data_IF_523255021222
#
_entry.id   IF_523255021222
#
_cell.length_a   1.000
_cell.length_b   1.000
_cell.length_c   1.000
_cell.angle_alpha   90.00
_cell.angle_beta   90.00
_cell.angle_gamma   90.00
#
_symmetry.space_group_name_H-M   'P 1'
#
loop_
_entity.id
_entity.type
_entity.pdbx_description
1 polymer ?
#
# COMPACT_ATOMS: atom_id res chain seq x y z
N UNK A 1 -2.46 56.35 -48.50
CA UNK A 1 -1.91 56.08 -46.93
C UNK A 1 -2.84 54.98 -46.68
N UNK A 2 -2.01 53.83 -46.78
CA UNK A 2 -2.28 52.65 -46.67
C UNK A 2 -2.30 52.25 -44.92
N UNK A 3 -3.07 51.12 -44.20
CA UNK A 3 -3.01 51.50 -42.75
C UNK A 3 -3.43 50.30 -43.06
N UNK A 4 -2.08 49.08 -42.12
CA UNK A 4 -1.14 48.11 -42.14
C UNK A 4 -1.96 47.38 -40.68
N UNK A 5 -3.09 46.69 -40.62
CA UNK A 5 -3.11 46.07 -39.85
C UNK A 5 -2.59 45.18 -39.66
N UNK A 6 -1.87 45.07 -37.83
CA UNK A 6 -1.03 44.14 -37.53
C UNK A 6 -2.07 43.32 -36.55
N UNK A 7 -2.41 41.75 -36.98
CA UNK A 7 -3.05 40.94 -36.15
C UNK A 7 -1.72 40.53 -34.96
N UNK A 8 -1.93 40.42 -34.12
CA UNK A 8 -1.68 40.00 -32.85
C UNK A 8 -2.39 38.31 -32.57
N UNK A 9 -1.21 37.41 -33.02
CA UNK A 9 -1.82 36.10 -32.38
C UNK A 9 -1.31 35.62 -31.53
N UNK A 10 -2.16 36.25 -30.06
CA UNK A 10 -2.06 35.52 -28.91
C UNK A 10 -2.13 33.86 -28.92
N UNK A 11 -0.40 33.48 -29.07
CA UNK A 11 -0.85 31.42 -28.45
C UNK A 11 -0.86 31.33 -27.17
N UNK A 12 -2.14 30.95 -26.87
CA UNK A 12 -2.16 30.51 -25.31
C UNK A 12 -1.16 29.54 -25.17
N UNK A 13 0.07 29.40 -24.41
CA UNK A 13 -0.01 28.13 -23.99
C UNK A 13 -0.23 27.58 -23.04
N UNK A 14 -1.43 26.45 -23.07
CA UNK A 14 -1.81 25.85 -21.68
C UNK A 14 -0.73 24.48 -21.12
N UNK A 15 -0.14 25.22 -20.38
CA UNK A 15 0.55 24.61 -19.02
C UNK A 15 -0.11 23.34 -19.25
N UNK A 16 0.41 22.49 -19.76
CA UNK A 16 -0.20 20.85 -19.14
C UNK A 16 0.90 20.26 -17.77
N UNK A 17 0.28 20.68 -16.69
CA UNK A 17 0.87 19.82 -15.63
C UNK A 17 0.66 18.76 -15.50
N UNK A 18 1.68 17.91 -16.05
CA UNK A 18 1.76 16.43 -15.63
C UNK A 18 2.02 16.16 -14.05
N UNK A 19 0.79 15.70 -13.75
CA UNK A 19 0.66 15.69 -12.20
C UNK A 19 1.74 14.15 -12.09
N UNK A 20 2.77 13.77 -12.12
CA UNK A 20 3.54 12.80 -11.55
C UNK A 20 3.17 12.59 -10.20
N UNK A 21 1.98 11.20 -10.42
CA UNK A 21 2.05 11.22 -9.11
C UNK A 21 2.98 10.59 -8.29
N UNK A 22 3.80 10.39 -7.31
CA UNK A 22 5.07 10.05 -6.72
C UNK A 22 4.46 8.94 -5.67
N UNK A 23 4.62 7.85 -6.28
CA UNK A 23 4.57 6.69 -5.75
C UNK A 23 5.73 6.20 -4.19
N UNK A 24 5.31 6.02 -3.16
CA UNK A 24 6.30 6.22 -2.03
C UNK A 24 5.97 4.87 -1.42
N UNK A 25 7.31 3.72 -1.79
CA UNK A 25 7.46 2.60 -1.13
C UNK A 25 8.58 2.90 -0.05
N UNK A 26 7.57 1.63 0.87
CA UNK A 26 8.49 0.95 2.31
C UNK A 26 8.74 -0.30 1.77
N UNK A 27 10.15 -0.67 2.06
CA UNK A 27 10.93 -2.07 1.61
C UNK A 27 11.70 -2.30 2.69
N UNK A 28 11.96 -3.60 3.37
CA UNK A 28 12.94 -3.74 4.16
C UNK A 28 14.22 -3.82 3.39
N UNK A 29 15.69 -3.39 4.20
CA UNK A 29 16.80 -3.40 4.12
C UNK A 29 17.98 -4.06 4.60
N UNK A 30 17.34 -5.18 5.63
CA UNK A 30 18.31 -6.11 6.36
C UNK A 30 17.73 -5.12 7.91
N UNK A 31 18.57 -6.22 9.06
CA UNK A 31 18.03 -5.74 9.94
C UNK A 31 19.20 -4.71 10.60
N UNK A 32 18.92 -3.64 11.60
CA UNK A 32 19.45 -3.24 12.46
C UNK A 32 18.65 -1.86 12.61
N UNK A 33 18.12 -1.66 11.83
CA UNK A 33 17.38 0.09 11.60
C UNK A 33 16.09 0.00 11.35
N UNK A 34 15.65 -1.21 11.48
CA UNK A 34 13.75 -1.26 11.13
C UNK A 34 12.68 0.29 11.51
N UNK A 35 12.76 0.52 12.95
CA UNK A 35 12.26 1.72 13.08
C UNK A 35 12.57 2.93 11.99
N UNK A 36 13.72 3.39 12.24
CA UNK A 36 14.54 4.58 11.87
C UNK A 36 14.17 4.27 10.10
N UNK A 37 14.09 3.52 9.64
CA UNK A 37 13.60 3.17 8.14
C UNK A 37 12.04 3.38 7.71
N UNK A 38 11.78 2.71 8.55
CA UNK A 38 10.12 2.53 8.96
C UNK A 38 9.82 4.63 9.19
N UNK A 39 10.13 5.18 9.92
CA UNK A 39 9.57 6.51 10.14
C UNK A 39 10.53 7.56 8.81
N UNK A 40 11.39 7.26 8.57
CA UNK A 40 12.20 7.95 7.76
C UNK A 40 11.46 7.80 6.28
N UNK A 41 10.48 6.56 6.04
CA UNK A 41 9.71 6.74 4.65
C UNK A 41 8.36 7.39 4.78
N UNK A 42 7.47 7.01 6.03
CA UNK A 42 6.11 7.43 6.57
C UNK A 42 6.12 8.61 7.39
N UNK A 43 7.18 9.26 7.96
CA UNK A 43 7.28 10.48 8.09
C UNK A 43 8.50 10.74 9.32
N UNK A 44 9.15 11.59 8.38
CA UNK A 44 10.48 11.76 8.12
C UNK A 44 10.87 12.77 9.36
N UNK A 45 10.00 13.47 10.00
CA UNK A 45 9.82 14.45 11.14
C UNK A 45 9.21 13.91 12.24
N UNK A 46 8.60 12.59 12.39
CA UNK A 46 7.84 11.75 13.97
C UNK A 46 8.31 10.40 13.72
N UNK A 47 7.47 10.37 14.44
CA UNK A 47 6.81 8.86 14.86
C UNK A 47 5.63 8.39 14.18
N UNK A 48 5.45 7.24 13.63
CA UNK A 48 4.43 6.50 12.96
C UNK A 48 4.54 4.88 13.35
N UNK A 49 5.39 4.65 14.23
CA UNK A 49 4.93 3.13 14.81
C UNK A 49 4.63 3.08 16.25
N UNK A 50 3.37 2.27 16.95
CA UNK A 50 2.40 1.90 17.78
C UNK A 50 3.29 0.29 18.02
N UNK A 51 3.59 0.51 19.24
CA UNK A 51 4.13 -1.04 19.80
C UNK A 51 4.72 -0.55 21.37
N UNK A 52 4.17 -1.98 21.84
CA UNK A 52 4.46 -1.57 23.12
C UNK A 52 5.77 -1.21 23.86
N UNK A 53 7.34 -1.67 23.43
CA UNK A 53 8.38 -1.14 23.72
C UNK A 53 8.37 0.61 23.65
N UNK A 54 7.63 1.37 22.71
CA UNK A 54 7.58 2.64 23.01
C UNK A 54 6.65 3.92 23.94
N UNK A 55 6.10 2.69 24.42
CA UNK A 55 4.99 3.34 25.57
C UNK A 55 5.77 3.97 26.61
N UNK A 56 5.15 4.99 27.34
CA UNK A 56 6.16 5.69 27.95
C UNK A 56 6.40 5.04 29.38
N UNK A 57 5.22 4.14 29.74
CA UNK A 57 5.34 3.02 31.05
C UNK A 57 7.04 2.40 31.15
N UNK A 58 7.07 2.01 30.14
CA UNK A 58 8.82 1.22 29.98
C UNK A 58 8.15 -0.38 29.86
N UNK A 59 7.30 -0.15 29.94
CA UNK A 59 6.99 -1.63 30.39
C UNK A 59 7.23 -3.13 29.49
N UNK A 60 8.06 -2.67 28.14
CA UNK A 60 8.28 -4.27 27.33
C UNK A 60 9.54 -4.14 26.81
N UNK A 61 10.17 -3.00 27.23
CA UNK A 61 11.86 -3.09 27.22
C UNK A 61 12.62 -3.97 27.02
N UNK A 62 12.04 -5.04 28.20
CA UNK A 62 12.70 -6.49 28.17
C UNK A 62 12.59 -7.11 26.53
N UNK A 63 12.11 -7.27 25.79
CA UNK A 63 12.17 -7.69 24.62
C UNK A 63 12.63 -7.27 23.62
N UNK A 64 12.37 -5.98 23.73
CA UNK A 64 13.19 -4.82 22.87
C UNK A 64 11.99 -4.62 21.65
N UNK A 65 12.71 -4.38 20.09
CA UNK A 65 11.61 -3.81 19.23
C UNK A 65 10.97 -5.14 18.63
N UNK A 66 9.34 -4.87 18.60
CA UNK A 66 8.42 -5.88 18.14
C UNK A 66 8.08 -5.73 16.95
N UNK A 67 8.93 -4.64 15.89
CA UNK A 67 9.21 -5.12 14.45
C UNK A 67 10.50 -5.29 13.90
N UNK A 68 10.50 -6.29 13.37
CA UNK A 68 12.13 -6.35 12.93
C UNK A 68 11.80 -7.07 11.37
N UNK A 69 13.11 -6.75 10.99
CA UNK A 69 13.61 -6.96 9.35
C UNK A 69 14.27 -8.54 9.36
N UNK A 70 13.57 -9.24 8.95
CA UNK A 70 13.90 -10.97 9.16
C UNK A 70 14.04 -11.34 7.42
N UNK A 71 14.75 -12.47 7.09
CA UNK A 71 15.18 -12.87 5.55
C UNK A 71 13.80 -14.03 5.62
N UNK A 72 13.13 -13.85 4.32
CA UNK A 72 12.07 -14.41 4.43
C UNK A 72 12.15 -15.65 2.57
N UNK A 73 12.16 -16.87 2.57
CA UNK A 73 12.97 -17.54 1.62
C UNK A 73 11.97 -17.89 0.65
N UNK A 74 10.54 -17.32 0.75
CA UNK A 74 9.91 -17.29 -0.08
C UNK A 74 9.75 -16.51 -1.22
N UNK A 75 10.55 -15.39 -0.94
CA UNK A 75 10.65 -13.92 -1.88
C UNK A 75 11.76 -13.70 -2.24
N UNK A 76 12.94 -14.19 -0.87
CA UNK A 76 14.12 -14.16 -1.26
C UNK A 76 14.51 -12.72 -1.00
N UNK A 77 13.95 -11.99 0.13
CA UNK A 77 14.59 -10.90 0.72
C UNK A 77 13.98 -10.64 2.02
N UNK A 78 14.61 -9.63 2.51
CA UNK A 78 14.29 -8.78 3.85
C UNK A 78 12.76 -8.93 4.01
N UNK A 79 12.02 -8.69 5.02
CA UNK A 79 10.61 -8.60 5.14
C UNK A 79 10.14 -7.90 6.62
N UNK A 80 9.50 -7.16 6.68
CA UNK A 80 8.98 -7.22 8.22
C UNK A 80 8.14 -8.07 9.07
N UNK A 81 8.42 -8.45 9.93
CA UNK A 81 7.95 -8.96 10.89
C UNK A 81 7.97 -8.45 12.03
N UNK A 82 6.21 -8.74 12.85
CA UNK A 82 5.57 -8.08 13.52
C UNK A 82 5.05 -8.65 14.58
N UNK A 83 5.47 -9.08 16.02
CA UNK A 83 5.63 -9.60 16.85
C UNK A 83 4.25 -8.98 17.99
N UNK A 84 3.55 -10.47 18.39
CA UNK A 84 2.78 -10.33 19.37
C UNK A 84 3.19 -11.16 20.87
N UNK A 85 3.20 -10.94 22.15
CA UNK A 85 3.67 -12.09 22.78
C UNK A 85 2.17 -11.48 23.92
N UNK A 86 2.13 -12.93 24.71
CA UNK A 86 1.79 -13.01 25.69
C UNK A 86 2.76 -13.30 27.00
N UNK A 87 1.99 -12.61 28.53
CA UNK A 87 2.69 -12.62 29.56
C UNK A 87 3.02 -14.30 30.35
N UNK A 88 4.21 -15.13 29.82
CA UNK A 88 4.04 -16.42 30.39
C UNK A 88 3.81 -16.93 31.47
N UNK A 89 3.19 -15.71 32.60
CA UNK A 89 3.04 -15.83 34.18
C UNK A 89 4.27 -16.30 34.84
N UNK A 90 5.37 -16.71 34.33
CA UNK A 90 6.37 -16.95 34.99
C UNK A 90 7.30 -15.73 36.03
N UNK A 91 6.66 -14.20 35.57
CA UNK A 91 7.71 -13.06 36.32
C UNK A 91 6.61 -12.44 37.17
N UNK A 92 5.42 -12.45 37.21
CA UNK A 92 4.62 -11.98 38.09
C UNK A 92 4.37 -10.08 37.47
N UNK A 93 4.91 -9.66 36.39
CA UNK A 93 5.02 -8.56 35.30
C UNK A 93 3.86 -9.22 34.65
N UNK A 94 2.75 -8.37 34.48
CA UNK A 94 1.97 -8.51 32.83
C UNK A 94 2.89 -7.54 31.80
N UNK A 95 4.14 -8.88 31.42
CA UNK A 95 4.24 -8.53 29.98
C UNK A 95 3.25 -8.58 28.74
N UNK A 96 2.33 -8.71 28.96
CA UNK A 96 1.41 -8.50 27.85
C UNK A 96 1.47 -7.19 26.65
N UNK A 97 1.48 -7.52 25.51
CA UNK A 97 1.75 -6.27 24.28
C UNK A 97 0.67 -5.26 23.96
N UNK A 98 0.54 -4.89 25.79
CA UNK A 98 -0.31 -3.85 25.48
C UNK A 98 -0.21 -2.87 25.45
N UNK A 99 -0.49 -1.93 23.76
CA UNK A 99 0.12 -0.50 23.38
C UNK A 99 -0.88 0.31 23.46
N UNK A 100 -1.69 0.14 24.48
CA UNK A 100 -3.31 1.07 24.18
C UNK A 100 -3.47 1.70 26.07
N UNK A 101 -3.91 3.14 25.86
CA UNK A 101 -4.23 2.98 27.35
C UNK A 101 -5.42 2.14 27.87
N UNK A 102 -6.22 1.58 27.10
CA UNK A 102 -6.89 -0.09 27.27
C UNK A 102 -6.31 -1.00 27.50
N UNK A 103 -6.41 -1.55 28.56
CA UNK A 103 -5.94 -2.84 29.05
C UNK A 103 -6.29 -4.14 28.50
N UNK A 104 -7.37 -4.12 27.18
CA UNK A 104 -7.82 -5.20 26.39
C UNK A 104 -7.15 -5.60 25.29
N UNK A 105 -6.13 -4.51 24.89
CA UNK A 105 -5.80 -4.55 23.48
C UNK A 105 -4.46 -4.96 23.47
N UNK A 106 -4.44 -5.22 22.43
CA UNK A 106 -2.46 -5.37 22.00
C UNK A 106 -2.47 -5.01 20.91
N UNK A 107 -1.10 -3.75 20.42
CA UNK A 107 -1.46 -3.52 19.26
C UNK A 107 0.28 -2.80 18.97
N UNK A 108 0.54 -3.49 17.78
CA UNK A 108 1.91 -3.49 16.90
C UNK A 108 1.73 -3.14 15.72
N UNK A 109 1.52 -1.70 15.07
CA UNK A 109 1.03 -1.49 13.70
C UNK A 109 1.89 -0.04 13.74
N UNK A 110 2.15 0.17 12.22
CA UNK A 110 2.84 1.26 11.77
C UNK A 110 1.58 1.91 11.13
N UNK A 111 1.69 3.27 10.58
CA UNK A 111 1.01 3.84 10.20
C UNK A 111 1.30 5.14 9.23
N UNK A 112 0.39 6.28 8.29
CA UNK A 112 0.73 7.21 7.80
C UNK A 112 -0.09 8.30 9.26
N UNK A 113 0.17 9.25 9.68
CA UNK A 113 -0.27 10.09 10.27
C UNK A 113 0.07 12.00 10.12
N UNK A 114 -0.11 12.56 11.15
CA UNK A 114 -0.04 14.03 11.14
C UNK A 114 1.02 14.72 10.38
N UNK A 115 2.44 14.09 11.29
CA UNK A 115 3.61 14.20 10.78
C UNK A 115 3.97 13.49 9.06
N UNK A 116 3.28 12.87 8.95
CA UNK A 116 3.73 12.27 7.35
C UNK A 116 3.19 13.32 6.38
N UNK A 117 4.05 12.83 5.00
CA UNK A 117 4.19 14.04 4.19
C UNK A 117 2.62 13.77 3.56
N UNK A 118 2.11 14.90 2.64
CA UNK A 118 0.76 14.96 2.48
C UNK A 118 0.56 13.71 1.40
N UNK A 119 1.03 13.48 0.83
CA UNK A 119 0.93 12.66 -0.37
C UNK A 119 1.21 11.09 0.14
N UNK A 120 1.39 10.84 1.37
CA UNK A 120 0.97 9.67 1.91
C UNK A 120 -0.55 9.72 3.12
N UNK A 121 -1.21 10.72 2.70
CA UNK A 121 -2.46 10.97 3.51
C UNK A 121 -3.72 10.82 2.18
N UNK A 122 -4.95 10.72 2.42
CA UNK A 122 -5.56 10.57 1.52
C UNK A 122 -7.14 11.63 2.27
N UNK A 123 -7.18 12.90 1.41
CA UNK A 123 -8.14 13.76 1.32
C UNK A 123 -9.01 14.06 0.57
N UNK A 124 -10.32 14.77 1.04
CA UNK A 124 -11.73 14.13 0.61
C UNK A 124 -11.54 15.00 -1.19
N UNK A 125 -12.33 14.06 -2.32
CA UNK A 125 -11.90 14.41 -3.14
C UNK A 125 -10.61 13.49 -4.16
N UNK A 126 -9.77 13.29 -3.16
CA UNK A 126 -8.64 12.49 -3.67
C UNK A 126 -8.71 10.94 -3.89
N UNK A 127 -8.09 10.15 -5.04
CA UNK A 127 -8.07 8.87 -4.81
C UNK A 127 -6.66 8.13 -4.35
N UNK A 128 -6.60 7.62 -3.79
CA UNK A 128 -4.98 6.72 -2.92
C UNK A 128 -5.67 5.63 -3.35
N UNK A 129 -4.47 4.94 -4.09
CA UNK A 129 -4.31 3.19 -3.85
C UNK A 129 -2.97 3.24 -3.15
N UNK A 130 -3.38 1.74 -1.80
CA UNK A 130 -2.32 1.18 -1.12
C UNK A 130 -2.11 0.15 -1.79
N UNK A 131 -0.74 -0.31 -1.25
CA UNK A 131 -0.59 -2.08 -2.08
C UNK A 131 0.61 -2.35 -0.73
N UNK A 132 0.66 -3.56 -0.64
CA UNK A 132 1.15 -4.25 0.78
C UNK A 132 1.25 -5.91 0.25
N UNK A 133 2.16 -6.67 0.76
CA UNK A 133 2.22 -8.14 0.63
C UNK A 133 2.08 -8.52 2.30
N UNK A 134 1.05 -9.57 2.64
CA UNK A 134 1.79 -10.44 3.89
C UNK A 134 1.30 -11.67 4.02
N UNK A 135 2.01 -12.52 4.99
CA UNK A 135 1.85 -13.67 5.21
C UNK A 135 1.32 -13.88 6.63
N UNK A 136 0.55 -14.80 6.69
CA UNK A 136 -0.19 -14.98 8.13
C UNK A 136 0.69 -16.38 8.31
N UNK A 137 0.90 -16.84 9.83
CA UNK A 137 1.58 -17.99 9.86
C UNK A 137 0.62 -19.21 9.64
N UNK A 138 1.40 -20.11 9.37
CA UNK A 138 0.09 -21.61 9.76
C UNK A 138 -0.34 -21.53 11.33
N UNK A 139 -1.48 -21.96 11.41
CA UNK A 139 -2.02 -21.95 12.82
C UNK A 139 -2.28 -20.34 13.25
N UNK A 140 -2.12 -19.54 13.10
CA UNK A 140 -2.15 -18.44 13.70
C UNK A 140 -3.78 -18.59 14.31
N UNK A 141 -3.66 -17.54 15.85
CA UNK A 141 -4.73 -17.75 16.76
C UNK A 141 -5.76 -16.41 17.06
N UNK A 142 -5.92 -16.07 16.41
CA UNK A 142 -6.88 -14.72 15.99
C UNK A 142 -7.75 -14.51 17.24
N UNK A 143 -8.38 -13.19 17.88
CA UNK A 143 -8.93 -12.72 19.13
C UNK A 143 -10.67 -13.38 18.63
N UNK A 144 -11.42 -14.08 19.04
CA UNK A 144 -13.04 -14.18 18.83
C UNK A 144 -13.57 -12.30 19.01
N UNK A 145 -13.23 -11.45 19.33
CA UNK A 145 -13.24 -10.14 19.08
C UNK A 145 -13.27 -9.37 18.14
N UNK A 146 -11.82 -9.65 17.82
CA UNK A 146 -11.22 -8.63 16.67
C UNK A 146 -9.44 -8.99 16.60
N UNK A 147 -8.89 -9.36 15.49
CA UNK A 147 -7.78 -9.19 15.53
C UNK A 147 -7.44 -8.57 13.22
N UNK A 148 -7.38 -6.97 14.10
CA UNK A 148 -6.84 -6.36 12.83
C UNK A 148 -5.55 -6.36 12.33
N UNK A 149 -5.16 -6.95 10.85
CA UNK A 149 -4.02 -6.62 10.32
C UNK A 149 -3.99 -5.42 9.04
N UNK A 150 -5.00 -4.86 9.41
CA UNK A 150 -5.31 -3.65 8.30
C UNK A 150 -5.94 -2.82 8.59
N UNK A 151 -6.19 -1.36 8.61
CA UNK A 151 -6.96 -0.71 9.24
C UNK A 151 -6.71 0.67 7.75
N UNK A 152 -8.40 0.97 7.55
CA UNK A 152 -8.65 2.56 6.61
C UNK A 152 -8.85 3.25 7.72
N UNK A 153 -8.56 4.46 8.72
CA UNK A 153 -8.68 5.12 10.23
C UNK A 153 -8.38 6.82 9.20
N UNK A 154 -9.62 7.66 9.86
CA UNK A 154 -9.54 8.52 9.53
C UNK A 154 -8.50 9.43 10.74
N UNK A 155 -8.69 10.40 10.36
CA UNK A 155 -8.23 11.72 11.46
C UNK A 155 -8.56 12.90 11.93
N UNK A 156 -9.31 13.64 13.04
CA UNK A 156 -10.12 14.08 13.59
C UNK A 156 -11.51 13.61 13.30
N UNK A 157 -12.06 14.40 14.55
CA UNK A 157 -13.30 14.38 14.78
C UNK A 157 -14.05 13.07 14.38
N UNK A 158 -14.58 12.53 13.92
CA UNK A 158 -15.17 10.89 14.26
C UNK A 158 -14.22 10.00 13.73
N UNK A 159 -13.11 9.51 14.54
CA UNK A 159 -11.91 8.81 14.43
C UNK A 159 -11.70 7.55 15.38
N UNK A 160 -12.67 7.36 16.36
CA UNK A 160 -12.38 6.52 17.33
C UNK A 160 -12.45 5.17 16.70
N UNK A 161 -13.09 4.93 15.62
CA UNK A 161 -13.95 3.52 15.04
C UNK A 161 -13.08 3.62 13.46
N UNK A 162 -12.31 2.52 12.80
CA UNK A 162 -11.78 2.55 11.19
C UNK A 162 -12.94 2.33 10.51
N UNK A 163 -12.89 2.86 9.25
CA UNK A 163 -13.81 3.37 8.11
C UNK A 163 -13.71 1.58 7.68
N UNK A 164 -12.70 0.89 7.24
CA UNK A 164 -12.78 -0.69 6.69
C UNK A 164 -11.15 -1.23 7.57
N UNK A 165 -11.29 -2.09 8.17
CA UNK A 165 -10.53 -3.45 8.04
C UNK A 165 -10.33 -4.96 7.86
N UNK A 166 -9.63 -5.24 7.44
CA UNK A 166 -9.16 -6.44 7.24
C UNK A 166 -8.79 -7.08 8.51
N UNK A 167 -9.35 -7.93 8.97
CA UNK A 167 -9.73 -8.90 10.71
C UNK A 167 -9.61 -10.25 10.13
N UNK A 168 -8.40 -10.77 10.58
CA UNK A 168 -8.79 -12.32 11.21
C UNK A 168 -9.53 -12.65 12.64
N UNK A 169 -10.12 -13.03 12.85
CA UNK A 169 -11.41 -13.63 13.74
C UNK A 169 -11.29 -15.27 13.90
N UNK A 170 -11.22 -15.87 15.06
CA UNK A 170 -11.50 -16.84 15.92
C UNK A 170 -13.14 -16.90 15.87
N UNK A 171 -13.07 -19.10 15.32
CA UNK A 171 -14.17 -19.36 14.34
C UNK A 171 -14.13 -20.33 14.14
N UNK A 172 -15.32 -21.47 14.21
CA UNK A 172 -15.49 -22.95 13.34
C UNK A 172 -15.73 -22.59 11.87
N UNK A 173 -14.80 -22.81 11.13
CA UNK A 173 -13.28 -22.18 10.94
C UNK A 173 -13.11 -20.71 11.39
N UNK A 174 -12.09 -20.69 11.58
CA UNK A 174 -11.90 -19.30 11.39
C UNK A 174 -12.01 -18.55 10.43
N UNK A 175 -12.10 -17.21 10.33
CA UNK A 175 -12.16 -15.79 9.03
C UNK A 175 -11.08 -15.05 9.20
N UNK A 176 -10.72 -15.01 7.44
CA UNK A 176 -10.17 -13.35 7.29
C UNK A 176 -11.40 -12.62 7.06
N UNK A 177 -11.82 -12.01 7.24
CA UNK A 177 -12.89 -10.88 7.02
C UNK A 177 -12.67 -9.40 6.81
N UNK A 178 -12.96 -8.56 5.66
CA UNK A 178 -12.94 -7.69 5.07
C UNK A 178 -14.32 -6.65 5.60
N UNK A 179 -13.89 -6.04 6.47
CA UNK A 179 -15.20 -4.72 7.63
C UNK A 179 -15.42 -3.63 6.94
N UNK A 180 -16.57 -2.95 6.82
CA UNK A 180 -17.07 -1.57 6.58
C UNK A 180 -17.36 -1.43 7.95
N UNK A 181 -17.37 -0.34 8.23
CA UNK A 181 -17.75 0.18 10.06
C UNK A 181 -18.68 1.50 9.16
N UNK A 182 -20.46 1.51 9.55
CA UNK A 182 -20.92 2.25 9.02
C UNK A 182 -20.96 3.42 9.47
N UNK A 183 -20.83 3.91 11.20
CA UNK A 183 -20.99 4.93 11.78
C UNK A 183 -19.98 4.87 12.90
N UNK A 184 -20.06 5.94 14.01
CA UNK A 184 -19.53 5.88 14.65
C UNK A 184 -19.44 5.23 15.97
N UNK A 185 -20.46 4.19 16.18
CA UNK A 185 -21.32 3.30 16.84
C UNK A 185 -20.35 2.33 17.05
N UNK A 186 -19.66 2.15 15.71
CA UNK A 186 -18.52 0.90 15.76
C UNK A 186 -19.64 -0.07 14.94
N UNK A 187 -20.75 0.16 14.59
CA UNK A 187 -21.52 -1.17 13.54
C UNK A 187 -21.17 -1.52 12.05
N UNK A 188 -20.75 -2.93 12.31
CA UNK A 188 -19.75 -3.53 11.72
C UNK A 188 -20.99 -3.97 10.62
N UNK A 189 -20.30 -3.73 8.99
CA UNK A 189 -20.99 -4.48 7.92
C UNK A 189 -19.92 -5.07 7.21
N UNK A 190 -20.49 -6.56 7.03
CA UNK A 190 -19.13 -7.68 6.86
C UNK A 190 -19.47 -7.50 5.02
N UNK A 191 -18.30 -7.46 4.65
CA UNK A 191 -18.46 -7.11 2.59
C UNK A 191 -17.86 -8.46 2.57
N UNK A 192 -16.91 -9.32 3.42
CA UNK A 192 -16.43 -10.73 2.56
C UNK A 192 -16.46 -11.38 3.99
N UNK A 193 -16.04 -12.50 4.03
CA UNK A 193 -16.01 -13.68 4.80
C UNK A 193 -15.33 -14.60 4.13
N UNK A 194 -13.78 -14.99 4.36
CA UNK A 194 -13.27 -16.21 3.84
C UNK A 194 -12.38 -17.26 5.04
N UNK A 195 -12.42 -18.80 4.80
CA UNK A 195 -11.66 -19.22 5.89
C UNK A 195 -10.50 -18.31 5.54
N UNK A 196 -9.54 -18.18 7.21
CA UNK A 196 -8.21 -18.02 7.57
C UNK A 196 -7.31 -18.75 6.72
N UNK A 197 -7.45 -20.32 6.83
CA UNK A 197 -6.57 -21.36 5.97
C UNK A 197 -6.31 -21.27 5.01
N UNK A 198 -6.96 -20.47 3.97
CA UNK A 198 -6.64 -19.77 2.87
C UNK A 198 -5.52 -19.00 2.61
N UNK A 199 -5.32 -18.16 3.54
CA UNK A 199 -4.33 -17.39 3.64
C UNK A 199 -3.16 -17.45 4.69
N UNK A 200 -3.25 -18.92 5.06
CA UNK A 200 -2.27 -19.24 6.46
C UNK A 200 -1.02 -19.94 5.26
N UNK A 201 0.34 -19.30 5.69
CA UNK A 201 1.59 -19.74 5.66
C UNK A 201 1.90 -19.44 3.87
N UNK A 202 1.17 -18.71 2.95
CA UNK A 202 1.27 -18.06 2.31
C UNK A 202 1.67 -16.34 1.83
N UNK A 203 2.28 -16.24 1.03
CA UNK A 203 2.33 -14.57 0.36
C UNK A 203 1.14 -14.41 -0.16
N UNK A 204 0.50 -12.98 0.21
CA UNK A 204 -0.51 -12.57 -1.00
C UNK A 204 -0.38 -11.17 -1.04
N UNK A 205 -0.58 -10.53 -2.06
CA UNK A 205 -0.43 -9.34 -2.81
C UNK A 205 -2.11 -9.10 -2.37
N UNK A 206 -2.03 -7.38 -1.78
CA UNK A 206 -3.05 -6.49 -1.54
C UNK A 206 -2.61 -5.19 -2.47
N UNK A 207 -4.01 -4.86 -3.02
CA UNK A 207 -4.02 -3.82 -4.16
C UNK A 207 -5.22 -3.10 -3.18
N UNK A 208 -5.66 -1.75 -2.68
CA UNK A 208 -7.02 -1.09 -2.11
C UNK A 208 -6.62 -0.02 -3.20
N UNK A 209 -7.63 0.77 -3.71
CA UNK A 209 -8.15 1.82 -3.76
C UNK A 209 -9.35 2.53 -3.90
N UNK A 210 -9.00 3.72 -2.86
CA UNK A 210 -9.83 4.47 -2.15
C UNK A 210 -10.52 5.74 -2.88
N UNK A 211 -11.25 5.95 -3.49
CA UNK A 211 -11.36 7.65 -3.19
C UNK A 211 -12.39 8.19 -2.22
N UNK A 212 -11.83 9.22 -1.66
CA UNK A 212 -12.30 9.70 -0.55
C UNK A 212 -13.65 10.36 -1.16
N UNK A 213 -13.92 10.44 -0.09
CA UNK A 213 -15.80 10.89 -0.49
C UNK A 213 -16.47 10.94 1.02
N UNK A 214 -17.77 11.69 0.79
CA UNK A 214 -18.41 11.62 1.84
C UNK A 214 -19.63 10.83 1.35
N UNK A 215 -20.92 10.47 2.44
CA UNK A 215 -21.72 9.48 2.09
C UNK A 215 -21.51 8.69 0.79
N UNK A 216 -22.30 9.12 -0.71
CA UNK A 216 -22.25 8.43 -1.68
C UNK A 216 -21.19 8.70 -2.70
N UNK A 217 -20.45 9.79 -2.29
CA UNK A 217 -19.25 10.18 -3.10
C UNK A 217 -18.10 9.59 -3.66
N UNK A 218 -17.84 8.65 -2.31
CA UNK A 218 -16.38 7.84 -2.39
C UNK A 218 -16.56 6.36 -3.29
N UNK A 219 -15.22 5.68 -3.20
CA UNK A 219 -15.56 4.50 -3.24
C UNK A 219 -14.65 3.79 -3.01
N UNK A 220 -14.47 2.48 -2.75
CA UNK A 220 -13.74 1.65 -2.50
C UNK A 220 -13.76 0.60 -2.69
N UNK A 221 -12.21 -0.31 -3.08
CA UNK A 221 -12.12 -1.29 -4.03
C UNK A 221 -10.79 -2.06 -3.77
N UNK A 222 -11.07 -3.66 -3.29
CA UNK A 222 -9.81 -4.37 -2.71
C UNK A 222 -9.68 -5.63 -3.63
N UNK A 223 -8.38 -6.19 -3.59
CA UNK A 223 -8.35 -7.23 -4.34
C UNK A 223 -6.96 -8.00 -3.67
N UNK A 224 -7.12 -9.11 -2.95
CA UNK A 224 -5.82 -10.26 -2.29
C UNK A 224 -6.12 -11.11 -3.29
N UNK A 225 -4.51 -11.50 -3.60
CA UNK A 225 -4.70 -12.41 -4.51
C UNK A 225 -2.92 -13.17 -3.99
N UNK A 226 -3.31 -14.49 -4.10
CA UNK A 226 -1.36 -15.19 -4.03
C UNK A 226 -0.66 -14.78 -4.57
N UNK A 227 0.40 -14.84 -3.77
CA UNK A 227 1.48 -14.38 -4.67
C UNK A 227 2.29 -15.38 -6.22
N UNK A 228 1.64 -16.35 -5.47
CA UNK A 228 2.61 -17.84 -6.46
C UNK A 228 1.73 -18.08 -7.52
N UNK A 229 1.17 -17.71 -7.70
CA UNK A 229 0.23 -18.13 -9.04
C UNK A 229 -0.86 -17.22 -9.44
N UNK A 230 -1.40 -15.67 -8.45
CA UNK A 230 -2.24 -14.61 -8.43
C UNK A 230 -3.75 -15.18 -8.64
N UNK A 231 -3.81 -16.28 -8.21
CA UNK A 231 -5.20 -17.02 -7.91
C UNK A 231 -6.24 -15.47 -6.68
N UNK A 232 -7.01 -14.87 -7.43
CA UNK A 232 -7.84 -14.21 -6.05
C UNK A 232 -8.03 -15.14 -4.92
N UNK A 233 -8.02 -15.11 -4.06
CA UNK A 233 -8.47 -15.26 -2.82
C UNK A 233 -9.50 -14.68 -2.29
N UNK A 234 -10.00 -13.26 -2.04
CA UNK A 234 -10.67 -11.92 -1.69
C UNK A 234 -11.07 -11.07 -2.41
N UNK A 235 -12.20 -10.35 -2.98
CA UNK A 235 -12.21 -9.11 -3.86
C UNK A 235 -13.50 -8.78 -3.17
N UNK A 236 -13.53 -6.90 -3.15
CA UNK A 236 -14.63 -6.29 -3.21
C UNK A 236 -14.64 -4.92 -3.59
N UNK A 237 -15.94 -4.47 -4.74
CA UNK A 237 -15.64 -2.71 -4.83
C UNK A 237 -16.96 -2.12 -5.00
N UNK A 238 -17.23 -1.39 -4.56
CA UNK A 238 -18.45 -0.01 -4.23
C UNK A 238 -17.87 0.77 -4.68
N UNK A 239 -18.74 1.18 -6.05
CA UNK A 239 -18.44 2.86 -6.55
C UNK A 239 -19.52 3.49 -5.88
N UNK A 240 -20.30 3.88 -4.45
CA UNK A 240 -21.29 4.35 -3.84
C UNK A 240 -21.47 4.28 -2.59
N UNK A 241 -19.92 4.69 -1.80
CA UNK A 241 -19.65 4.35 -0.50
C UNK A 241 -19.38 5.65 0.54
N UNK A 242 -19.61 5.91 1.66
CA UNK A 242 -18.90 6.83 2.10
C UNK A 242 -17.30 6.13 2.75
N UNK A 243 -16.20 7.44 2.67
CA UNK A 243 -14.87 6.67 3.05
C UNK A 243 -13.90 7.60 3.85
N UNK A 244 -15.14 8.88 4.28
CA UNK A 244 -14.16 9.77 4.99
C UNK A 244 -15.89 10.18 5.93
N UNK A 245 -15.56 10.60 7.53
CA UNK A 245 -17.07 10.96 7.64
C UNK A 245 -16.96 12.70 8.00
N UNK A 246 -18.59 12.58 8.00
CA UNK A 246 -18.72 14.38 8.11
C UNK A 246 -19.01 14.87 9.76
N UNK A 247 -18.62 15.86 9.87
CA UNK A 247 -19.18 16.37 11.43
C UNK A 247 -20.66 15.65 11.85
N UNK A 248 -20.10 15.11 12.90
CA UNK A 248 -21.64 14.91 13.75
C UNK A 248 -22.41 16.47 14.34
N UNK A 249 -23.67 16.12 13.61
CA UNK A 249 -24.64 17.19 13.55
C UNK A 249 -25.25 17.09 15.38
N UNK A 250 -24.10 17.29 16.52
CA UNK A 250 -24.36 17.52 17.61
C UNK A 250 -24.69 18.81 17.86
N UNK A 251 -25.57 19.44 18.16
CA UNK A 251 -26.11 20.89 18.14
C UNK A 251 -24.99 21.06 19.88
N UNK A 252 -24.68 20.65 20.27
CA UNK A 252 -24.19 21.30 21.96
C UNK A 252 -22.29 21.35 21.39
N UNK A 253 -22.07 20.32 21.07
CA UNK A 253 -20.48 19.67 20.66
C UNK A 253 -20.13 19.65 19.36
N UNK A 254 -19.83 20.82 18.42
CA UNK A 254 -20.08 20.30 17.11
C UNK A 254 -18.52 20.11 16.64
N UNK A 255 -18.46 19.22 16.58
CA UNK A 255 -17.55 18.30 15.58
C UNK A 255 -16.96 18.31 14.57
N UNK A 256 -15.47 18.67 14.93
CA UNK A 256 -14.81 18.73 13.34
C UNK A 256 -15.27 17.76 12.37
N UNK A 257 -15.33 17.95 10.91
CA UNK A 257 -15.28 16.56 10.10
C UNK A 257 -13.86 16.14 10.24
N UNK A 258 -13.97 15.02 9.44
CA UNK A 258 -12.50 14.14 9.84
C UNK A 258 -10.97 15.39 8.32
N UNK A 259 -9.99 15.27 8.99
CA UNK A 259 -9.33 15.97 7.80
C UNK A 259 -9.07 14.89 6.96
N UNK A 260 -8.35 13.71 6.81
CA UNK A 260 -8.02 12.47 5.75
C UNK A 260 -7.88 11.18 6.23
N UNK A 261 -8.19 10.62 5.79
CA UNK A 261 -8.09 8.64 6.03
C UNK A 261 -6.34 8.62 5.48
N UNK A 262 -6.23 7.33 6.78
CA UNK A 262 -4.89 6.70 6.33
C UNK A 262 -5.09 5.34 6.46
N UNK A 263 -3.73 4.79 6.14
CA UNK A 263 -3.98 3.40 6.62
C UNK A 263 -2.71 2.65 7.52
N UNK A 264 -3.27 1.71 8.38
CA UNK A 264 -2.38 1.19 9.22
C UNK A 264 -1.94 -0.37 8.88
N UNK A 265 -1.07 -0.85 9.27
CA UNK A 265 -0.62 -2.14 8.85
C UNK A 265 -0.03 -2.79 10.26
N UNK A 266 0.02 -4.22 10.86
CA UNK A 266 0.86 -4.77 11.60
C UNK A 266 -0.76 -5.67 12.59
N UNK A 267 -0.81 -6.00 13.86
CA UNK A 267 -1.79 -6.87 14.39
C UNK A 267 -1.94 -5.84 15.65
N UNK A 268 -3.53 -5.24 15.58
CA UNK A 268 -4.05 -5.09 16.24
C UNK A 268 -5.02 -5.97 16.99
N UNK A 269 -5.30 -6.84 18.07
CA UNK A 269 -6.31 -8.03 18.67
C UNK A 269 -6.92 -7.07 19.92
N UNK A 270 -7.79 -7.71 20.65
CA UNK A 270 -8.46 -7.93 21.78
C UNK A 270 -7.78 -8.91 22.25
N UNK A 271 -7.98 -8.41 23.76
CA UNK A 271 -7.26 -9.77 24.40
C UNK A 271 -8.09 -10.26 25.76
N UNK A 272 -9.34 -9.78 25.29
CA UNK A 272 -10.51 -10.15 26.08
C UNK A 272 -10.83 -11.85 26.29
N UNK A 273 -9.96 -12.27 25.37
CA UNK A 273 -10.16 -13.85 25.14
C UNK A 273 -9.23 -14.24 25.33
N UNK A 274 -7.97 -13.74 26.03
CA UNK A 274 -6.71 -14.21 26.48
C UNK A 274 -6.38 -15.61 26.40
N UNK A 275 -7.35 -16.70 26.78
CA UNK A 275 -7.27 -17.71 27.02
C UNK A 275 -6.97 -19.04 25.88
N UNK A 276 -7.72 -17.93 24.55
CA UNK A 276 -7.21 -18.65 23.16
C UNK A 276 -6.46 -17.75 22.62
N UNK A 277 -5.56 -16.68 22.75
CA UNK A 277 -4.34 -16.20 22.11
C UNK A 277 -3.18 -16.89 22.50
N UNK A 278 -2.12 -16.64 21.83
CA UNK A 278 -0.57 -17.42 21.97
C UNK A 278 0.24 -16.23 21.59
N UNK A 279 1.57 -16.23 21.46
CA UNK A 279 2.91 -15.67 21.14
C UNK A 279 2.44 -15.58 19.53
N UNK A 280 2.31 -14.91 18.60
CA UNK A 280 2.36 -14.86 17.04
C UNK A 280 3.03 -14.03 16.73
N UNK A 281 2.94 -13.43 15.12
CA UNK A 281 3.59 -12.80 14.14
C UNK A 281 2.84 -12.77 12.91
N UNK A 282 2.91 -11.99 12.24
CA UNK A 282 2.87 -11.45 11.00
C UNK A 282 3.59 -11.05 10.24
N UNK A 283 3.92 -11.15 8.54
CA UNK A 283 5.04 -10.68 8.04
C UNK A 283 4.22 -9.75 6.67
N UNK A 284 5.40 -9.10 6.53
CA UNK A 284 4.70 -7.68 5.62
C UNK A 284 5.89 -7.44 5.33
N UNK A 285 5.45 -7.05 3.34
CA UNK A 285 6.43 -6.67 2.31
C UNK A 285 5.66 -5.73 1.92
N UNK A 286 6.70 -5.47 1.30
CA UNK A 286 6.22 -4.19 -0.41
C UNK A 286 5.20 -2.84 0.12
N UNK A 287 5.36 -2.57 0.91
CA UNK A 287 4.30 -1.31 0.95
C UNK A 287 4.06 -0.47 -0.12
N UNK A 288 2.99 -0.17 -0.35
CA UNK A 288 3.10 1.57 -1.40
C UNK A 288 2.03 1.95 -1.64
N UNK A 289 2.11 3.62 -1.23
CA UNK A 289 1.30 4.44 -1.02
C UNK A 289 1.20 5.76 -2.72
N UNK A 290 0.20 5.19 -2.97
CA UNK A 290 -0.05 6.17 -4.56
C UNK A 290 -0.94 7.47 -4.36
N UNK A 291 -1.10 8.30 -4.52
CA UNK A 291 -2.12 9.58 -4.75
C UNK A 291 -2.58 8.83 -6.34
N UNK A 292 -3.61 9.63 -6.92
CA UNK A 292 -4.44 9.25 -8.24
C UNK A 292 -4.64 7.55 -8.31
N UNK A 293 -5.21 7.82 -9.77
CA UNK A 293 -5.64 6.29 -9.49
C UNK A 293 -4.17 6.07 -10.48
N UNK A 294 -3.98 4.86 -9.95
CA UNK A 294 -2.72 4.28 -10.64
C UNK A 294 -4.15 3.62 -12.37
N UNK A 295 -3.13 4.04 -13.63
CA UNK A 295 -3.84 3.40 -14.57
C UNK A 295 -3.75 1.39 -14.42
N UNK A 296 -5.06 1.35 -14.67
CA UNK A 296 -5.14 -0.31 -14.67
C UNK A 296 -4.66 -1.02 -15.81
N UNK A 297 -3.62 0.05 -16.67
CA UNK A 297 -2.68 -0.35 -17.88
C UNK A 297 -1.06 -0.80 -16.65
N UNK A 298 -1.16 -0.30 -15.60
CA UNK A 298 0.57 -0.49 -14.99
C UNK A 298 0.55 -1.53 -13.63
N UNK A 299 -0.46 -2.34 -14.06
CA UNK A 299 -0.86 -3.55 -12.89
C UNK A 299 -1.31 -4.92 -13.27
N UNK A 300 -1.40 -4.96 -14.65
CA UNK A 300 -1.32 -6.47 -15.08
C UNK A 300 -0.28 -6.97 -15.01
N UNK A 301 0.14 -7.75 -14.11
CA UNK A 301 1.57 -8.39 -13.95
C UNK A 301 0.90 -9.69 -13.92
N UNK A 302 0.02 -9.98 -15.76
CA UNK A 302 0.45 -11.03 -16.40
C UNK A 302 1.94 -11.43 -16.48
N UNK A 303 2.25 -12.33 -16.34
CA UNK A 303 3.82 -12.98 -17.02
C UNK A 303 3.55 -12.93 -18.49
N UNK A 304 2.31 -13.16 -18.98
CA UNK A 304 1.97 -12.81 -20.38
C UNK A 304 2.44 -11.59 -21.51
N UNK A 305 2.26 -10.10 -20.39
CA UNK A 305 2.54 -9.13 -20.64
C UNK A 305 4.01 -8.27 -20.52
N UNK A 306 4.50 -9.17 -20.11
CA UNK A 306 6.37 -8.44 -19.82
C UNK A 306 6.78 -8.07 -21.29
N UNK A 307 6.93 -7.02 -21.36
CA UNK A 307 7.64 -6.16 -22.75
C UNK A 307 9.14 -6.41 -22.86
N UNK A 308 9.42 -6.49 -21.84
CA UNK A 308 11.03 -6.13 -21.81
C UNK A 308 11.81 -7.44 -21.07
N UNK A 309 12.56 -8.36 -21.12
CA UNK A 309 12.98 -9.24 -20.89
C UNK A 309 14.96 -9.64 -20.83
N UNK A 310 16.21 -9.25 -19.99
CA UNK A 310 15.80 -8.68 -18.72
C UNK A 310 15.79 -7.33 -18.97
N UNK A 311 15.66 -6.40 -17.63
CA UNK A 311 16.33 -4.87 -17.86
C UNK A 311 17.34 -4.39 -17.81
N UNK A 312 17.91 -5.64 -17.63
CA UNK A 312 19.44 -5.07 -17.62
C UNK A 312 20.28 -5.67 -18.87
N UNK A 313 21.07 -4.89 -19.50
CA UNK A 313 21.31 -5.55 -20.78
C UNK A 313 22.57 -4.41 -21.28
N UNK A 314 23.44 -5.48 -21.95
CA UNK A 314 24.86 -5.18 -22.84
C UNK A 314 24.69 -4.29 -24.01
N UNK A 315 24.14 -5.45 -25.13
CA UNK A 315 23.90 -4.73 -26.47
C UNK A 315 22.20 -4.85 -26.90
N UNK A 316 21.59 -5.74 -26.80
CA UNK A 316 20.65 -6.22 -27.14
C UNK A 316 19.45 -5.89 -25.97
N UNK A 317 18.27 -5.47 -25.95
CA UNK A 317 17.44 -5.49 -25.27
C UNK A 317 15.95 -6.46 -25.83
N UNK A 318 15.62 -7.76 -25.10
CA UNK A 318 14.98 -8.57 -25.49
C UNK A 318 13.32 -8.02 -25.36
N UNK A 319 12.31 -8.40 -26.16
CA UNK A 319 11.08 -7.71 -25.53
C UNK A 319 9.92 -9.47 -25.67
N UNK A 320 9.01 -8.86 -25.48
CA UNK A 320 8.08 -10.09 -25.92
C UNK A 320 7.67 -10.54 -27.12
N UNK A 321 7.28 -11.80 -27.27
CA UNK A 321 7.17 -12.26 -28.91
C UNK A 321 6.01 -11.56 -29.48
N UNK A 322 4.95 -11.05 -28.96
CA UNK A 322 3.67 -10.61 -28.62
C UNK A 322 4.00 -9.01 -29.20
N UNK A 323 5.08 -8.23 -29.18
CA UNK A 323 5.09 -6.80 -29.13
C UNK A 323 5.15 -6.11 -30.26
N UNK A 324 5.15 -7.08 -31.46
CA UNK A 324 4.87 -6.71 -33.01
C UNK A 324 3.38 -6.13 -32.97
N UNK A 325 2.50 -6.67 -32.08
CA UNK A 325 1.15 -6.88 -32.43
C UNK A 325 0.50 -5.89 -31.22
N UNK A 326 1.00 -5.39 -30.36
CA UNK A 326 0.92 -4.31 -29.66
C UNK A 326 1.10 -2.69 -30.29
N UNK A 327 2.40 -2.98 -30.55
CA UNK A 327 3.28 -1.66 -30.41
C UNK A 327 3.92 -1.55 -32.74
N UNK A 328 3.82 -0.12 -32.48
CA UNK A 328 4.78 0.14 -34.33
C UNK A 328 5.85 0.86 -34.49
N UNK A 329 6.24 0.85 -32.78
CA UNK A 329 7.49 2.02 -32.36
C UNK A 329 8.05 1.81 -30.91
N UNK A 330 9.11 2.27 -31.17
CA UNK A 330 9.63 3.00 -29.53
C UNK A 330 10.54 4.29 -29.96
N UNK A 331 10.98 4.84 -28.75
CA UNK A 331 11.57 6.24 -28.29
C UNK A 331 12.42 5.68 -27.36
N UNK A 332 13.74 6.17 -27.37
CA UNK A 332 14.65 5.89 -26.00
C UNK A 332 14.72 7.07 -25.42
N UNK A 333 14.92 7.54 -24.55
CA UNK A 333 15.76 8.64 -23.72
C UNK A 333 16.36 8.11 -22.65
N UNK A 334 17.46 9.35 -22.26
CA UNK A 334 18.62 8.88 -21.44
C UNK A 334 17.76 9.42 -19.95
N UNK A 335 18.74 9.40 -18.61
CA UNK A 335 18.26 9.93 -17.00
C UNK A 335 17.69 10.59 -17.39
N UNK A 336 17.97 11.80 -17.56
CA UNK A 336 17.74 13.58 -17.98
C UNK A 336 16.47 13.71 -18.99
N UNK A 337 15.87 12.60 -19.78
CA UNK A 337 14.98 12.86 -20.29
C UNK A 337 15.50 13.49 -21.82
N UNK A 338 16.14 13.45 -22.29
CA UNK A 338 16.83 13.65 -23.33
C UNK A 338 16.46 12.33 -24.65
N UNK A 339 15.68 12.88 -25.55
CA UNK A 339 15.71 11.69 -26.40
C UNK A 339 16.75 11.17 -27.77
N UNK A 340 17.05 10.17 -27.39
CA UNK A 340 18.49 9.54 -28.02
C UNK A 340 18.15 8.50 -29.02
N UNK A 341 16.93 7.90 -29.44
CA UNK A 341 16.60 7.44 -30.17
C UNK A 341 15.00 7.16 -30.77
N UNK A 342 14.48 7.16 -31.69
CA UNK A 342 13.48 7.06 -32.82
C UNK A 342 13.35 6.06 -33.42
N UNK A 343 12.38 5.08 -33.53
CA UNK A 343 12.55 4.21 -34.70
C UNK A 343 11.20 3.49 -34.69
N UNK A 344 10.53 2.94 -35.97
CA UNK A 344 9.65 1.23 -36.04
C UNK A 344 10.47 0.26 -35.39
N UNK A 345 9.27 -0.21 -34.86
CA UNK A 345 9.11 -1.90 -34.21
C UNK A 345 9.35 -2.82 -34.90
N UNK A 346 10.44 -2.85 -35.83
CA UNK A 346 10.58 -4.16 -36.66
C UNK A 346 10.77 -5.61 -36.39
N UNK A 347 10.78 -5.97 -35.35
CA UNK A 347 11.59 -7.27 -34.48
C UNK A 347 11.26 -6.49 -32.53
N UNK A 348 11.40 -8.34 -32.30
CA UNK A 348 11.40 -8.48 -30.67
C UNK A 348 12.73 -8.26 -30.30
N UNK A 349 13.89 -7.42 -30.53
CA UNK A 349 15.01 -6.95 -30.43
C UNK A 349 15.15 -5.15 -31.17
N UNK A 350 15.39 -4.46 -29.90
CA UNK A 350 16.42 -3.86 -29.80
C UNK A 350 17.59 -3.61 -29.65
N UNK A 351 18.34 -2.91 -30.54
CA UNK A 351 20.03 -3.11 -30.46
C UNK A 351 20.09 -1.76 -29.82
N UNK A 352 20.92 -1.93 -28.22
CA UNK A 352 21.44 -1.08 -27.38
C UNK A 352 22.95 -0.82 -27.11
N UNK A 353 23.98 -1.56 -28.49
CA UNK A 353 25.20 -1.76 -28.39
C UNK A 353 25.74 -0.21 -28.68
N UNK A 354 25.20 0.87 -28.97
CA UNK A 354 25.17 2.08 -29.65
C UNK A 354 25.50 2.70 -28.27
N UNK A 355 25.03 2.68 -26.73
CA UNK A 355 24.45 3.76 -26.20
C UNK A 355 25.45 3.13 -25.33
N UNK A 356 25.94 4.35 -24.04
CA UNK A 356 26.94 4.01 -22.99
C UNK A 356 26.29 3.64 -21.70
N UNK A 357 26.67 3.16 -21.27
CA UNK A 357 26.71 2.18 -19.74
C UNK A 357 25.69 3.69 -18.55
N UNK A 358 25.12 3.34 -19.01
CA UNK A 358 23.88 3.83 -18.08
C UNK A 358 22.37 3.34 -17.94
N UNK A 359 20.92 4.60 -17.07
CA UNK A 359 20.03 4.17 -17.23
C UNK A 359 19.35 4.62 -18.14
N UNK A 360 18.40 4.58 -18.72
CA UNK A 360 17.86 4.54 -19.96
C UNK A 360 15.99 4.61 -19.92
N UNK A 361 15.26 5.29 -20.54
CA UNK A 361 13.65 4.80 -20.07
C UNK A 361 13.42 4.37 -21.78
N UNK A 362 12.73 3.40 -22.46
CA UNK A 362 12.18 3.07 -23.60
C UNK A 362 10.14 3.61 -23.24
N UNK A 363 10.05 3.83 -24.57
CA UNK A 363 8.86 3.89 -24.53
C UNK A 363 8.22 3.57 -25.92
N UNK A 364 7.32 2.78 -26.04
CA UNK A 364 6.57 2.37 -27.30
C UNK A 364 5.37 2.54 -27.39
N UNK A 365 5.30 3.05 -28.75
CA UNK A 365 4.07 3.68 -29.40
C UNK A 365 2.78 2.76 -30.41
N UNK A 366 2.05 2.84 -30.26
CA UNK A 366 0.91 2.31 -30.92
C UNK A 366 -0.06 3.44 -31.80
N UNK A 367 -1.20 2.70 -32.51
CA UNK A 367 -1.66 3.80 -33.35
C UNK A 367 -2.61 4.23 -32.70
N UNK A 368 -2.72 4.50 -31.13
CA UNK A 368 -3.75 5.34 -30.67
C UNK A 368 -2.52 6.42 -29.63
N UNK A 369 -1.42 6.28 -30.11
CA UNK A 369 -0.83 7.29 -28.97
C UNK A 369 -0.39 6.88 -27.67
N UNK A 370 -0.76 6.43 -27.17
CA UNK A 370 -0.79 5.85 -26.09
C UNK A 370 0.47 4.88 -25.73
N UNK A 371 1.56 5.94 -25.01
CA UNK A 371 3.11 5.00 -24.81
C UNK A 371 3.17 4.50 -23.62
N UNK A 372 3.75 3.49 -23.13
CA UNK A 372 4.44 2.59 -22.54
C UNK A 372 5.27 2.74 -21.89
N UNK A 373 6.35 3.21 -20.70
CA UNK A 373 7.46 3.66 -20.48
C UNK A 373 8.35 2.68 -19.48
N UNK A 374 9.14 1.81 -20.08
CA UNK A 374 10.02 0.94 -19.13
C UNK A 374 11.54 1.27 -19.18
N UNK A 375 11.88 1.03 -17.63
CA UNK A 375 13.60 1.52 -17.59
C UNK A 375 13.99 0.37 -17.60
N UNK A 376 15.01 0.74 -18.48
CA UNK A 376 16.38 -0.13 -19.03
C UNK A 376 17.81 0.14 -18.17
N UNK A 377 18.56 -0.55 -17.91
CA UNK A 377 19.87 -0.69 -17.39
C UNK A 377 20.62 -1.35 -17.80
N UNK A 378 21.71 -0.18 -19.23
CA UNK A 378 22.84 -0.54 -20.12
C UNK A 378 24.04 -0.43 -18.96
N UNK A 379 24.61 -1.97 -18.91
CA UNK A 379 25.84 -2.52 -18.59
C UNK A 379 26.95 -2.21 -19.65
#
# INVERSE_FOLDING_TARGET
MDKKIFVICSVAITAITNFCNAQVTLNANGPGNTYELINSVLAPSGNVIETPDLMPDGSHQAFGRHIAEVFDTDLNKHVFEFYVHLDSGTTGILDNDISTLSADRQRVEIKTYASSPNNLKGTLGETVTYKWRFKVPVGFQPSANFTHIHQIKAVDGDDDNPIFTLTTRKGSPNKMQLIYVIDANGSNDYKSQINLSLFEGIWVDVVETIKVGTGSSGTYAITIKKVSDGMVLMSYTNNSIQTIRTAATDPVFPQVPNSFIRPKWGIYRSFLDVASLRDDSIRFSDFSIAEGTLSSKDFSLNPKDEIIFPNQVHDTLLLSENILNLYIGYTIYDSNGKLVLSQKLNSNTIDMSFLTTGMYFVKFLNEEKVSDSFKVIKN
#
